data_IF_588047400262
#
_entry.id   IF_588047400262
#
_cell.length_a   1.000
_cell.length_b   1.000
_cell.length_c   1.000
_cell.angle_alpha   90.00
_cell.angle_beta   90.00
_cell.angle_gamma   90.00
#
_symmetry.space_group_name_H-M   'P 1'
#
loop_
_entity.id
_entity.type
_entity.pdbx_description
1 polymer ?
#
# COMPACT_ATOMS: atom_id res chain seq x y z
N UNK A 1 -12.22 6.67 -6.71
CA UNK A 1 -10.95 5.67 -7.32
C UNK A 1 -9.85 5.93 -6.09
N UNK A 2 -9.57 5.71 -5.42
CA UNK A 2 -8.22 5.44 -4.82
C UNK A 2 -6.94 5.77 -5.46
N UNK A 3 -6.10 6.91 -5.24
CA UNK A 3 -4.82 7.27 -4.92
C UNK A 3 -4.20 7.21 -4.71
N UNK A 4 -2.72 6.16 -4.49
CA UNK A 4 -1.30 6.36 -3.55
C UNK A 4 -0.22 7.02 -4.41
N UNK A 5 -0.23 8.17 -4.08
CA UNK A 5 1.20 9.25 -4.40
C UNK A 5 2.34 8.78 -3.35
N UNK A 6 3.82 8.52 -4.09
CA UNK A 6 4.92 8.30 -2.88
C UNK A 6 5.79 9.45 -3.58
N UNK A 7 6.19 10.64 -2.78
CA UNK A 7 7.00 11.35 -2.59
C UNK A 7 8.31 11.51 -1.58
N UNK A 8 9.54 10.72 -1.49
CA UNK A 8 10.74 11.17 -0.76
C UNK A 8 10.66 10.85 1.06
N UNK A 9 9.83 10.06 1.24
CA UNK A 9 9.72 9.19 2.18
C UNK A 9 8.17 10.15 3.05
N UNK A 10 7.40 10.77 1.86
CA UNK A 10 6.27 10.97 1.97
C UNK A 10 5.16 10.40 1.51
N UNK A 11 3.99 10.01 1.84
CA UNK A 11 2.99 9.39 1.37
C UNK A 11 1.89 10.07 1.19
N UNK A 12 1.14 10.12 0.03
CA UNK A 12 0.18 11.10 0.06
C UNK A 12 -1.21 9.74 -0.02
N UNK A 13 -2.00 9.92 -0.02
CA UNK A 13 -3.14 9.05 -0.22
C UNK A 13 -4.65 9.92 -0.27
N UNK A 14 -5.26 10.02 -2.06
CA UNK A 14 -5.92 10.70 -2.65
C UNK A 14 -7.52 10.08 -2.14
N UNK A 15 -8.34 9.87 -1.72
CA UNK A 15 -9.65 9.74 -1.54
C UNK A 15 -10.65 10.46 -2.18
N UNK A 16 -11.13 10.32 -2.99
CA UNK A 16 -12.43 11.03 -4.24
C UNK A 16 -13.84 10.45 -3.56
N UNK A 17 -13.78 9.36 -2.41
CA UNK A 17 -15.29 9.05 -1.77
C UNK A 17 -15.75 9.62 -0.50
N UNK A 18 -17.24 10.39 -0.80
CA UNK A 18 -17.48 11.33 0.86
C UNK A 18 -18.14 10.16 1.32
N UNK A 19 -18.50 9.04 1.43
CA UNK A 19 -18.84 8.38 2.77
C UNK A 19 -18.17 7.01 2.57
N UNK A 20 -16.72 6.54 1.97
CA UNK A 20 -15.88 5.56 2.43
C UNK A 20 -14.50 6.11 2.90
N UNK A 21 -14.78 6.50 4.63
CA UNK A 21 -13.43 7.03 5.35
C UNK A 21 -12.36 6.04 5.74
N UNK A 22 -12.97 4.82 5.85
CA UNK A 22 -11.98 3.64 6.19
C UNK A 22 -10.79 3.29 5.38
N UNK A 23 -10.98 2.94 4.22
CA UNK A 23 -10.07 2.99 3.12
C UNK A 23 -8.80 4.00 2.74
N UNK A 24 -8.98 5.09 2.19
CA UNK A 24 -7.98 6.13 2.99
C UNK A 24 -7.17 5.84 4.05
N UNK A 25 -7.76 5.70 5.40
CA UNK A 25 -7.31 5.38 6.78
C UNK A 25 -6.50 4.02 6.50
N UNK A 26 -6.97 3.21 6.26
CA UNK A 26 -6.08 1.63 6.09
C UNK A 26 -5.28 2.05 4.82
N UNK A 27 -5.34 2.26 3.81
CA UNK A 27 -4.21 2.59 2.86
C UNK A 27 -3.13 3.51 3.73
N UNK A 28 -3.17 4.55 3.65
CA UNK A 28 -2.29 5.14 4.84
C UNK A 28 -1.37 5.28 5.97
N UNK A 29 -1.76 4.06 6.83
CA UNK A 29 -1.92 3.76 7.87
C UNK A 29 -0.77 2.27 7.81
N UNK A 30 -1.05 1.80 6.46
CA UNK A 30 -0.13 0.22 6.32
C UNK A 30 0.75 0.86 6.22
N UNK A 31 0.88 1.93 4.96
CA UNK A 31 2.19 2.44 4.24
C UNK A 31 3.15 3.35 5.34
N UNK A 32 2.07 3.82 6.22
CA UNK A 32 3.19 4.35 7.45
C UNK A 32 3.53 3.31 8.24
N UNK A 33 2.80 2.34 8.86
CA UNK A 33 3.63 1.31 9.43
C UNK A 33 4.97 0.57 8.66
N UNK A 34 4.68 0.43 7.36
CA UNK A 34 5.63 -0.32 6.49
C UNK A 34 6.93 -0.21 6.49
N UNK A 35 6.81 1.62 6.30
CA UNK A 35 8.40 2.86 6.90
C UNK A 35 8.92 2.42 7.73
N UNK A 36 7.68 2.91 9.00
CA UNK A 36 8.57 3.13 10.53
C UNK A 36 9.06 1.97 10.91
N UNK A 37 8.69 0.83 10.63
CA UNK A 37 9.95 -0.33 10.51
C UNK A 37 10.93 -0.80 9.48
N UNK A 38 10.80 -0.05 8.11
CA UNK A 38 12.19 0.03 7.72
C UNK A 38 12.97 0.51 8.08
N UNK A 39 14.30 -0.52 7.84
CA UNK A 39 15.57 0.51 8.74
C UNK A 39 16.30 1.20 7.78
N UNK A 40 15.56 2.41 7.25
CA UNK A 40 15.95 3.29 6.38
C UNK A 40 16.52 4.75 7.33
N UNK A 41 17.39 5.41 7.18
CA UNK A 41 17.93 6.43 7.77
C UNK A 41 17.15 8.01 7.20
N UNK A 42 15.79 6.98 7.17
CA UNK A 42 14.79 8.37 6.41
C UNK A 42 14.26 9.37 7.82
N UNK A 43 14.76 10.51 8.19
CA UNK A 43 14.01 11.27 9.20
C UNK A 43 12.56 11.31 9.05
N UNK A 44 11.85 11.05 10.02
CA UNK A 44 10.20 11.98 10.00
C UNK A 44 9.33 11.32 8.97
N UNK A 45 8.70 10.31 9.09
CA UNK A 45 7.84 9.53 8.13
C UNK A 45 6.73 10.15 7.93
N UNK A 46 6.06 10.92 6.99
CA UNK A 46 4.91 12.02 7.13
C UNK A 46 3.82 11.13 6.77
N UNK A 47 2.40 10.86 6.63
CA UNK A 47 1.77 10.54 5.97
C UNK A 47 0.30 11.79 5.59
N UNK A 48 0.22 11.63 3.91
CA UNK A 48 -0.73 12.93 3.78
C UNK A 48 -2.01 11.77 3.34
N UNK A 49 -3.25 12.52 3.70
CA UNK A 49 -4.55 12.26 3.24
C UNK A 49 -5.16 13.13 2.79
N UNK A 50 -5.46 13.24 1.27
CA UNK A 50 -6.38 14.37 0.99
C UNK A 50 -7.58 13.81 0.55
N UNK A 51 -8.52 14.44 1.19
CA UNK A 51 -10.32 14.07 1.59
C UNK A 51 -11.12 15.21 0.91
N UNK A 52 -12.48 15.09 1.16
CA UNK A 52 -13.58 15.56 1.34
C UNK A 52 -13.18 16.18 2.90
N UNK A 53 -14.11 17.50 2.40
CA UNK A 53 -14.25 18.17 4.08
C UNK A 53 -14.81 17.30 5.17
N UNK A 54 -15.93 16.60 4.79
CA UNK A 54 -16.97 15.82 5.89
C UNK A 54 -15.88 15.17 6.18
N UNK A 55 -15.45 14.44 5.41
CA UNK A 55 -14.48 12.91 5.60
C UNK A 55 -13.29 13.60 6.41
N UNK A 56 -12.79 14.42 6.70
CA UNK A 56 -11.93 15.07 7.32
C UNK A 56 -11.89 14.63 8.74
N UNK A 57 -12.72 15.33 9.44
CA UNK A 57 -12.85 15.23 11.13
C UNK A 57 -12.98 13.43 11.41
N UNK A 58 -13.51 12.52 10.97
CA UNK A 58 -13.48 11.61 10.88
C UNK A 58 -12.10 10.65 11.04
N UNK A 59 -11.26 10.85 9.94
CA UNK A 59 -10.14 10.29 9.48
C UNK A 59 -9.20 10.56 10.73
N UNK A 60 -9.25 11.66 10.98
CA UNK A 60 -8.24 12.50 12.31
C UNK A 60 -8.66 12.20 12.96
N UNK A 61 -9.58 11.30 13.67
CA UNK A 61 -10.34 10.48 14.95
C UNK A 61 -9.44 9.22 14.87
N UNK A 62 -9.26 8.71 13.76
CA UNK A 62 -8.55 6.97 13.41
C UNK A 62 -7.57 7.11 13.99
N UNK A 63 -6.57 8.14 13.64
CA UNK A 63 -4.58 8.44 13.67
C UNK A 63 -4.08 10.01 14.18
N UNK A 64 -3.73 10.37 15.05
CA UNK A 64 -3.48 11.29 15.08
C UNK A 64 -2.01 11.39 14.16
N UNK A 65 -1.22 10.23 13.75
CA UNK A 65 0.05 10.48 12.89
C UNK A 65 -0.32 10.53 11.74
N UNK A 66 -1.83 10.69 10.91
CA UNK A 66 -2.23 11.03 9.42
C UNK A 66 -2.26 12.63 9.31
N UNK A 67 -1.41 13.16 8.58
CA UNK A 67 -1.81 14.68 8.39
C UNK A 67 -2.70 14.67 7.32
N UNK A 68 -4.32 15.12 7.72
CA UNK A 68 -5.35 15.40 6.51
C UNK A 68 -5.83 16.52 6.43
N UNK A 69 -5.63 16.14 4.78
CA UNK A 69 -5.66 17.61 4.16
C UNK A 69 -7.48 17.74 3.48
N UNK A 70 -8.40 18.47 4.13
CA UNK A 70 -9.93 18.57 3.68
C UNK A 70 -9.74 19.51 2.18
N UNK A 71 -8.90 18.99 0.93
CA UNK A 71 -8.57 19.75 -0.49
C UNK A 71 -9.38 19.53 -1.57
N UNK A 72 -9.86 18.38 -1.72
CA UNK A 72 -10.44 17.91 -2.66
C UNK A 72 -11.74 18.01 -3.06
N UNK A 73 -11.55 19.00 -4.36
CA UNK A 73 -12.71 18.69 -5.36
C UNK A 73 -13.23 17.91 -6.29
N UNK A 74 -14.64 17.22 -6.42
CA UNK A 74 -14.84 15.96 -6.89
C UNK A 74 -14.23 15.65 -8.10
N UNK A 75 -13.31 16.46 -9.37
CA UNK A 75 -13.42 16.41 -10.36
C UNK A 75 -11.69 15.96 -10.87
N UNK A 76 -11.43 14.75 -10.36
CA UNK A 76 -9.80 14.14 -10.82
C UNK A 76 -10.36 13.17 -11.42
N UNK A 77 -10.86 13.10 -12.69
CA UNK A 77 -10.45 12.04 -13.84
C UNK A 77 -9.06 11.75 -14.41
N UNK A 78 -8.14 11.22 -13.99
CA UNK A 78 -7.00 11.04 -14.71
C UNK A 78 -6.61 9.82 -15.47
N UNK A 79 -6.18 10.18 -16.79
CA UNK A 79 -6.48 8.60 -17.55
C UNK A 79 -5.21 8.06 -17.28
N UNK A 80 -5.07 7.05 -17.40
CA UNK A 80 -4.07 6.29 -16.85
C UNK A 80 -3.67 5.35 -18.22
N UNK A 81 -2.77 5.69 -18.78
CA UNK A 81 -1.93 5.03 -19.81
C UNK A 81 -0.72 4.73 -19.26
N UNK A 82 -0.61 2.97 -19.37
CA UNK A 82 0.37 2.21 -18.83
C UNK A 82 0.00 1.99 -17.92
N UNK A 83 -1.16 1.05 -17.55
CA UNK A 83 -1.38 0.47 -16.23
C UNK A 83 -1.22 -0.91 -16.24
N UNK A 84 -0.76 -1.14 -14.64
CA UNK A 84 -0.39 -2.34 -14.20
C UNK A 84 -1.91 -2.48 -13.13
N UNK A 85 -2.35 -4.13 -13.62
CA UNK A 85 -3.56 -4.17 -13.10
C UNK A 85 -3.52 -5.55 -12.29
N UNK A 86 -2.97 -5.26 -10.82
CA UNK A 86 -3.91 -6.00 -9.97
C UNK A 86 -4.41 -6.89 -9.27
N UNK A 87 -5.48 -7.93 -10.15
CA UNK A 87 -6.47 -8.42 -9.61
C UNK A 87 -6.62 -9.47 -8.56
N UNK A 88 -6.89 -9.23 -7.38
CA UNK A 88 -7.10 -9.65 -6.04
C UNK A 88 -7.79 -10.65 -5.78
N UNK A 89 -7.70 -12.03 -5.82
CA UNK A 89 -7.92 -13.26 -5.30
C UNK A 89 -7.85 -14.31 -5.03
N UNK A 90 -8.23 -15.85 -4.91
CA UNK A 90 -7.44 -17.05 -4.31
C UNK A 90 -6.14 -17.01 -4.77
N UNK A 91 -6.02 -16.42 -5.65
CA UNK A 91 -4.81 -16.06 -6.26
C UNK A 91 -4.61 -15.08 -6.59
N UNK A 92 -3.96 -14.12 -6.55
CA UNK A 92 -3.14 -12.76 -6.88
C UNK A 92 -2.74 -12.45 -8.75
N UNK A 93 -3.43 -11.78 -9.50
CA UNK A 93 -3.30 -12.00 -10.93
C UNK A 93 -2.39 -10.14 -10.78
N UNK A 94 -1.10 -9.78 -11.73
CA UNK A 94 -0.91 -8.91 -11.95
C UNK A 94 -0.06 -9.02 -13.43
N UNK A 95 -1.29 -7.76 -13.69
CA UNK A 95 -0.65 -7.89 -15.46
C UNK A 95 -0.14 -6.26 -15.84
N UNK A 96 0.79 -6.25 -16.40
CA UNK A 96 0.86 -5.17 -17.49
C UNK A 96 0.55 -4.57 -18.66
N UNK A 97 -0.48 -5.73 -19.21
CA UNK A 97 -1.07 -5.74 -20.57
C UNK A 97 -0.31 -6.63 -21.43
N UNK A 98 0.80 -7.16 -20.86
CA UNK A 98 1.72 -7.70 -22.13
C UNK A 98 2.30 -9.19 -21.24
N UNK A 99 2.51 -9.08 -20.03
CA UNK A 99 3.13 -10.22 -18.85
C UNK A 99 1.57 -10.54 -18.12
N UNK A 100 1.77 -11.72 -17.38
CA UNK A 100 0.47 -11.59 -16.70
C UNK A 100 1.48 -12.76 -15.40
N UNK A 101 1.57 -12.37 -14.45
CA UNK A 101 1.87 -12.95 -13.35
C UNK A 101 1.10 -13.21 -12.07
N UNK A 102 1.42 -14.87 -11.72
CA UNK A 102 0.23 -14.71 -10.86
C UNK A 102 1.12 -15.14 -9.34
N UNK A 103 0.75 -14.51 -8.11
CA UNK A 103 0.90 -14.97 -6.79
C UNK A 103 0.14 -15.99 -6.17
N UNK A 104 0.43 -17.07 -5.98
CA UNK A 104 0.20 -18.20 -5.26
C UNK A 104 -0.17 -18.50 -4.00
N UNK A 105 0.84 -17.31 -3.24
CA UNK A 105 1.37 -17.80 -1.45
C UNK A 105 -0.26 -17.62 -0.66
N UNK A 106 -0.39 -18.87 0.00
CA UNK A 106 -1.41 -18.72 0.86
C UNK A 106 -1.67 -17.44 1.67
N UNK A 107 -2.72 -17.01 1.65
CA UNK A 107 -3.60 -15.83 2.63
C UNK A 107 -3.72 -16.52 3.72
N UNK A 108 -4.95 -15.48 4.16
CA UNK A 108 -5.99 -16.11 4.95
C UNK A 108 -7.33 -17.11 4.52
N UNK A 109 -7.65 -17.71 4.80
CA UNK A 109 -8.98 -18.14 4.64
C UNK A 109 -10.44 -16.68 4.81
N UNK A 110 -9.97 -15.62 5.41
CA UNK A 110 -10.99 -15.05 6.40
C UNK A 110 -10.99 -13.52 5.39
N UNK A 111 -12.19 -13.23 5.31
CA UNK A 111 -12.08 -12.00 4.61
C UNK A 111 -12.56 -10.70 5.33
N UNK A 112 -11.93 -9.97 5.61
CA UNK A 112 -11.75 -8.56 6.50
C UNK A 112 -12.05 -7.34 5.70
N UNK A 113 -13.45 -6.51 5.72
CA UNK A 113 -13.02 -4.91 4.75
C UNK A 113 -12.02 -4.57 5.15
N UNK A 114 -11.52 -4.23 4.03
CA UNK A 114 -10.58 -3.20 4.55
C UNK A 114 -8.63 -3.99 3.92
N UNK A 115 -8.80 -4.81 3.56
CA UNK A 115 -7.57 -5.98 2.87
C UNK A 115 -6.92 -5.40 1.76
N UNK A 116 -7.97 -4.83 1.05
CA UNK A 116 -7.45 -4.17 -0.26
C UNK A 116 -6.49 -2.81 0.08
N UNK A 117 -7.12 -2.13 1.02
CA UNK A 117 -6.45 -0.29 1.12
C UNK A 117 -5.12 -1.34 1.50
N UNK A 118 -5.43 -1.84 2.33
CA UNK A 118 -3.45 -2.72 2.75
C UNK A 118 -2.89 -2.75 1.86
N UNK A 119 -3.23 -3.17 0.83
CA UNK A 119 -2.35 -4.11 -0.34
C UNK A 119 -2.29 -2.58 -0.70
N UNK A 120 -2.74 -1.83 -1.10
CA UNK A 120 -2.37 -0.21 -2.07
C UNK A 120 -1.60 0.12 -1.30
N UNK A 121 -1.60 0.37 -0.34
CA UNK A 121 0.15 1.01 0.53
C UNK A 121 1.25 0.27 0.53
N UNK A 122 1.20 -0.81 0.73
CA UNK A 122 2.02 -1.91 1.00
C UNK A 122 2.63 -2.24 -0.78
N UNK A 123 2.32 -2.15 -1.77
CA UNK A 123 2.40 -1.88 -3.07
C UNK A 123 3.14 -0.64 -3.40
N UNK A 124 2.35 0.74 -2.91
CA UNK A 124 2.99 2.14 -3.14
C UNK A 124 4.36 2.19 -2.34
N UNK A 125 4.94 1.59 -1.24
CA UNK A 125 6.13 1.76 -0.45
C UNK A 125 7.04 0.80 -1.66
N UNK A 126 6.50 -0.44 -2.08
CA UNK A 126 7.44 -1.06 -2.22
C UNK A 126 7.75 -0.17 -4.00
N UNK A 127 6.43 0.15 -4.68
CA UNK A 127 6.76 1.22 -5.99
C UNK A 127 7.83 2.48 -5.23
N UNK A 128 7.76 3.22 -4.35
CA UNK A 128 8.65 4.14 -4.21
C UNK A 128 10.08 3.52 -4.06
N UNK A 129 10.34 2.55 -3.02
CA UNK A 129 11.74 2.24 -2.94
C UNK A 129 12.64 1.86 -4.17
N UNK A 130 11.67 0.97 -5.48
CA UNK A 130 12.12 1.12 -6.62
C UNK A 130 12.51 1.99 -7.54
N UNK A 131 11.65 3.53 -7.77
CA UNK A 131 12.12 3.96 -8.25
C UNK A 131 12.83 4.94 -7.36
N UNK A 132 12.87 5.17 -5.88
CA UNK A 132 14.10 5.33 -5.56
C UNK A 132 15.72 4.88 -5.78
N UNK A 133 15.56 3.54 -6.17
CA UNK A 133 16.89 2.47 -6.32
C UNK A 133 17.06 3.25 -7.76
N UNK A 134 16.12 3.23 -8.77
CA UNK A 134 16.07 3.56 -9.56
C UNK A 134 17.02 4.98 -10.30
N UNK A 135 16.29 6.12 -9.50
CA UNK A 135 16.79 7.69 -9.66
C UNK A 135 18.44 7.23 -8.61
N UNK A 136 18.72 6.49 -7.93
CA UNK A 136 20.34 6.41 -7.54
C UNK A 136 21.25 5.69 -8.45
N UNK A 137 20.17 4.78 -9.04
CA UNK A 137 21.62 4.12 -9.79
C UNK A 137 21.81 4.80 -11.35
N UNK A 138 21.53 5.84 -11.58
CA UNK A 138 21.58 6.43 -13.10
C UNK A 138 23.21 6.52 -13.50
N UNK A 139 24.07 5.50 -12.95
CA UNK A 139 25.51 5.39 -13.29
C UNK A 139 25.52 4.09 -14.41
N UNK A 140 24.54 3.16 -14.34
CA UNK A 140 24.99 1.65 -14.70
C UNK A 140 23.35 1.06 -15.54
N UNK A 141 22.71 1.50 -16.77
CA UNK A 141 22.07 1.25 -17.59
C UNK A 141 21.88 -0.27 -17.58
N UNK A 142 22.30 -1.10 -16.99
CA UNK A 142 22.65 -2.58 -18.00
C UNK A 142 21.53 -3.40 -16.73
N UNK A 143 20.85 -2.92 -15.85
CA UNK A 143 19.74 -3.57 -14.91
C UNK A 143 18.73 -2.90 -14.91
N UNK A 144 17.94 -3.31 -16.22
CA UNK A 144 16.27 -2.98 -15.85
C UNK A 144 15.76 -3.60 -15.88
N UNK A 145 14.98 -4.14 -14.60
CA UNK A 145 13.80 -5.41 -14.38
C UNK A 145 13.00 -5.08 -15.44
N UNK A 146 12.33 -6.24 -16.23
CA UNK A 146 11.37 -6.40 -16.70
C UNK A 146 10.18 -5.43 -15.53
N UNK A 147 9.52 -4.40 -16.07
CA UNK A 147 8.27 -3.60 -15.77
C UNK A 147 8.51 -3.42 -13.81
N UNK A 148 9.10 -2.55 -13.53
CA UNK A 148 9.53 -2.56 -11.98
C UNK A 148 7.90 -2.60 -11.20
N UNK A 149 6.74 -1.99 -11.53
CA UNK A 149 5.90 -1.95 -11.12
C UNK A 149 5.09 -3.71 -11.18
N UNK A 150 4.83 -4.40 -11.89
CA UNK A 150 5.05 -5.52 -11.77
C UNK A 150 5.78 -6.55 -10.52
N UNK A 151 6.68 -6.23 -10.06
CA UNK A 151 7.38 -6.64 -9.57
C UNK A 151 7.39 -6.43 -8.04
N UNK A 152 6.71 -5.11 -8.01
CA UNK A 152 6.63 -4.18 -6.66
C UNK A 152 5.02 -4.73 -6.26
N UNK A 153 3.82 -4.52 -7.11
CA UNK A 153 2.92 -5.73 -7.39
C UNK A 153 3.09 -7.02 -6.19
N UNK A 154 4.25 -8.11 -7.07
CA UNK A 154 4.01 -8.89 -6.69
C UNK A 154 4.75 -9.31 -4.98
N UNK A 155 5.63 -8.00 -5.00
CA UNK A 155 6.30 -7.94 -3.49
C UNK A 155 4.98 -7.57 -2.18
N UNK A 156 4.36 -7.07 -2.41
CA UNK A 156 3.40 -6.31 -1.81
C UNK A 156 2.36 -7.02 -1.82
N UNK A 157 1.60 -7.86 -2.52
CA UNK A 157 0.96 -8.90 -2.51
C UNK A 157 1.45 -10.42 -1.87
N UNK A 158 2.33 -10.36 -2.03
CA UNK A 158 3.43 -11.68 -1.09
C UNK A 158 3.87 -11.47 0.54
N UNK A 159 3.55 -9.94 0.34
CA UNK A 159 3.60 -9.55 2.31
C UNK A 159 2.53 -9.63 2.40
N UNK A 160 1.43 -9.23 2.19
CA UNK A 160 0.07 -9.22 2.75
C UNK A 160 -0.41 -10.63 3.04
N UNK A 161 -0.49 -11.48 1.79
CA UNK A 161 -0.98 -12.51 2.00
C UNK A 161 -0.02 -13.37 3.29
N UNK A 162 1.54 -13.62 3.30
CA UNK A 162 1.85 -13.69 4.32
C UNK A 162 1.67 -12.99 6.16
N UNK A 163 0.80 -11.97 6.10
CA UNK A 163 1.17 -11.09 7.28
C UNK A 163 -0.54 -11.48 7.18
N UNK A 164 -1.47 -11.55 6.41
CA UNK A 164 -2.94 -12.64 6.81
C UNK A 164 -2.93 -13.63 7.25
N UNK A 165 -1.88 -14.74 6.55
CA UNK A 165 -1.79 -15.75 7.34
C UNK A 165 -1.29 -16.15 8.53
N UNK A 166 -0.09 -15.31 9.18
CA UNK A 166 0.11 -14.82 10.40
C UNK A 166 -0.80 -14.53 11.19
N UNK A 167 -1.49 -13.05 10.68
CA UNK A 167 -2.98 -12.82 11.92
C UNK A 167 -3.67 -13.86 12.01
N UNK A 168 -4.17 -14.73 11.15
CA UNK A 168 -5.19 -15.54 11.13
C UNK A 168 -5.05 -16.50 12.13
N UNK A 169 -3.30 -17.19 11.47
CA UNK A 169 -2.64 -18.21 12.93
C UNK A 169 -3.22 -17.68 14.36
N UNK A 170 -2.81 -16.67 14.70
CA UNK A 170 -2.73 -16.02 16.10
C UNK A 170 -4.62 -15.67 16.58
N UNK A 171 -5.17 -14.83 15.56
CA UNK A 171 -6.69 -14.52 15.93
C UNK A 171 -7.62 -15.22 15.88
N UNK A 172 -7.40 -16.09 15.15
CA UNK A 172 -8.35 -17.33 13.93
C UNK A 172 -9.60 -16.65 13.24
N UNK A 173 -10.60 -16.68 13.50
CA UNK A 173 -12.24 -16.15 13.02
C UNK A 173 -12.13 -14.36 13.61
N UNK A 174 -11.05 -14.08 14.61
CA UNK A 174 -11.49 -12.84 14.86
C UNK A 174 -10.41 -12.33 14.73
N UNK A 175 -9.72 -12.62 13.07
CA UNK A 175 -8.60 -11.44 12.50
C UNK A 175 -9.60 -10.24 12.23
N UNK A 176 -8.83 -8.98 12.74
CA UNK A 176 -9.51 -8.16 11.59
C UNK A 176 -8.08 -7.07 11.00
N UNK A 177 -8.83 -6.30 10.11
CA UNK A 177 -7.58 -5.65 9.60
C UNK A 177 -6.69 -4.91 10.20
N UNK A 178 -6.94 -4.03 11.38
CA UNK A 178 -6.05 -3.74 12.33
C UNK A 178 -4.65 -4.74 12.73
N UNK A 179 -4.80 -6.34 12.92
CA UNK A 179 -4.16 -7.74 13.46
C UNK A 179 -3.38 -7.61 12.06
N UNK A 180 -4.01 -7.71 10.85
CA UNK A 180 -2.92 -7.62 9.27
C UNK A 180 -1.85 -6.38 9.83
N UNK A 181 -2.28 -5.42 9.49
CA UNK A 181 -1.09 -4.20 9.72
C UNK A 181 -0.20 -3.90 10.94
N UNK A 182 -0.64 -4.74 11.91
CA UNK A 182 0.08 -4.86 12.78
C UNK A 182 1.06 -6.27 12.82
N UNK A 183 1.03 -7.42 12.20
CA UNK A 183 1.94 -8.31 11.83
C UNK A 183 2.33 -7.84 10.70
N UNK A 184 2.52 -6.62 9.53
CA UNK A 184 2.86 -6.32 8.55
C UNK A 184 4.23 -5.65 8.76
N UNK A 185 3.95 -4.81 9.74
CA UNK A 185 5.12 -4.22 10.24
C UNK A 185 5.91 -5.04 10.74
N UNK A 186 5.86 -5.66 11.72
CA UNK A 186 6.67 -6.96 11.99
C UNK A 186 7.58 -7.75 11.04
N UNK A 187 6.57 -8.00 9.93
CA UNK A 187 7.22 -8.61 8.94
C UNK A 187 8.17 -8.08 7.54
N UNK A 188 7.60 -6.88 7.50
CA UNK A 188 8.65 -5.78 6.80
C UNK A 188 10.21 -5.65 6.93
N UNK A 189 10.14 -5.32 8.68
CA UNK A 189 11.46 -6.05 9.02
C UNK A 189 12.36 -7.19 8.77
N UNK A 190 11.79 -8.26 8.91
CA UNK A 190 12.61 -9.54 8.72
C UNK A 190 12.85 -9.75 6.34
N UNK A 191 12.11 -9.01 5.75
CA UNK A 191 12.33 -9.28 4.49
C UNK A 191 13.86 -7.96 4.03
N UNK A 192 13.82 -7.07 4.68
CA UNK A 192 14.92 -6.26 4.65
C UNK A 192 16.47 -6.67 5.53
N UNK A 193 16.33 -7.16 6.22
CA UNK A 193 17.45 -7.90 7.10
C UNK A 193 17.90 -9.53 6.13
#
# INVERSE_FOLDING_TARGET
MFRIFFLLGKIAVIDGCLECTGAPYFAAISALKMLMHAFLPIGAVLSHVFCTKDAAPVIKSYSPQLIVHPILEESCSIGIGGVTILRKGKSDLISDGEIVQSVTIYGSPRHCGGRGDILSGSVAVFLSWANQYILAAEGNLAIRPTNPTVLECIAGSALLRRAASLAFENRKRSTLTSDIIECLGRRFVTLTL
#
